data_IF_257462866177
#
_entry.id   IF_257462866177
#
_cell.length_a   1.000
_cell.length_b   1.000
_cell.length_c   1.000
_cell.angle_alpha   90.00
_cell.angle_beta   90.00
_cell.angle_gamma   90.00
#
_symmetry.space_group_name_H-M   'P 1'
#
loop_
_entity.id
_entity.type
_entity.pdbx_description
1 polymer ?
#
# COMPACT_ATOMS: atom_id res chain seq x y z
N UNK A 1 -11.86 12.05 -18.92
CA UNK A 1 -10.92 11.07 -17.77
C UNK A 1 -11.87 10.41 -16.59
N UNK A 2 -12.96 11.28 -16.58
CA UNK A 2 -13.70 10.09 -15.51
C UNK A 2 -14.26 8.75 -16.38
N UNK A 3 -14.18 9.07 -17.36
CA UNK A 3 -15.12 7.54 -17.71
C UNK A 3 -13.88 6.67 -17.74
N UNK A 4 -12.75 6.80 -18.37
CA UNK A 4 -11.67 5.38 -18.30
C UNK A 4 -11.90 5.30 -16.65
N UNK A 5 -11.52 6.27 -15.73
CA UNK A 5 -11.49 5.52 -14.51
C UNK A 5 -13.08 4.43 -13.82
N UNK A 6 -14.02 5.23 -14.79
CA UNK A 6 -15.38 4.48 -14.18
C UNK A 6 -15.23 2.86 -14.90
N UNK A 7 -14.74 3.24 -16.41
CA UNK A 7 -14.22 1.73 -17.03
C UNK A 7 -13.45 0.41 -16.36
N UNK A 8 -12.26 1.26 -15.50
CA UNK A 8 -11.18 0.39 -14.49
C UNK A 8 -12.15 0.02 -13.16
N UNK A 9 -12.78 0.48 -12.86
CA UNK A 9 -13.32 0.40 -11.52
C UNK A 9 -14.99 -0.63 -11.91
N UNK A 10 -15.16 -0.30 -12.97
CA UNK A 10 -16.19 -1.38 -13.37
C UNK A 10 -15.49 -2.85 -13.60
N UNK A 11 -14.31 -3.01 -14.27
CA UNK A 11 -13.77 -3.96 -14.27
C UNK A 11 -13.51 -5.05 -13.01
N UNK A 12 -12.81 -3.90 -11.78
CA UNK A 12 -12.95 -4.54 -10.55
C UNK A 12 -14.06 -4.95 -10.32
N UNK A 13 -14.82 -4.83 -10.13
CA UNK A 13 -16.19 -5.33 -9.58
C UNK A 13 -16.47 -6.32 -10.52
N UNK A 14 -16.58 -6.83 -11.97
CA UNK A 14 -16.17 -7.76 -12.72
C UNK A 14 -15.22 -8.79 -12.00
N UNK A 15 -14.28 -8.26 -11.72
CA UNK A 15 -12.98 -9.74 -11.53
C UNK A 15 -13.42 -9.94 -9.84
N UNK A 16 -14.10 -9.18 -9.30
CA UNK A 16 -14.17 -9.80 -7.90
C UNK A 16 -15.97 -10.31 -7.80
N UNK A 17 -16.57 -10.78 -8.57
CA UNK A 17 -17.71 -11.98 -8.99
C UNK A 17 -16.59 -13.38 -9.21
N UNK A 18 -15.39 -12.99 -10.27
CA UNK A 18 -14.66 -13.96 -10.38
C UNK A 18 -13.50 -15.07 -9.73
N UNK A 19 -13.78 -14.56 -8.50
CA UNK A 19 -13.15 -15.08 -7.75
C UNK A 19 -13.27 -16.19 -6.77
N UNK A 20 -14.53 -16.63 -7.17
CA UNK A 20 -14.69 -18.05 -6.74
C UNK A 20 -14.67 -19.23 -7.32
N UNK A 21 -13.79 -19.44 -8.18
CA UNK A 21 -12.63 -20.71 -8.68
C UNK A 21 -11.95 -21.03 -8.30
N UNK A 22 -12.06 -20.96 -6.73
CA UNK A 22 -11.20 -21.47 -5.63
C UNK A 22 -10.00 -22.58 -6.34
N UNK A 23 -10.87 -23.35 -6.93
CA UNK A 23 -9.97 -24.95 -6.84
C UNK A 23 -9.43 -25.12 -8.16
N UNK A 24 -9.61 -24.20 -9.58
CA UNK A 24 -8.91 -24.16 -10.82
C UNK A 24 -7.80 -23.34 -10.42
N UNK A 25 -7.60 -22.14 -9.97
CA UNK A 25 -6.80 -21.03 -10.01
C UNK A 25 -5.53 -21.82 -9.99
N UNK A 26 -4.89 -22.44 -9.05
CA UNK A 26 -3.57 -22.50 -8.90
C UNK A 26 -3.22 -23.85 -9.98
N UNK A 27 -4.16 -24.45 -10.39
CA UNK A 27 -3.95 -25.74 -11.54
C UNK A 27 -3.71 -24.54 -13.60
N UNK A 28 -4.04 -23.60 -13.66
CA UNK A 28 -4.37 -22.59 -14.98
C UNK A 28 -2.92 -21.86 -14.46
N UNK A 29 -3.24 -21.14 -13.03
CA UNK A 29 -1.49 -20.72 -13.24
C UNK A 29 -0.43 -21.57 -13.18
N UNK A 30 0.22 -22.86 -12.75
CA UNK A 30 1.34 -23.77 -12.99
C UNK A 30 0.38 -24.02 -14.34
N UNK A 31 -0.41 -24.45 -15.32
CA UNK A 31 -0.27 -24.64 -16.54
C UNK A 31 0.45 -23.81 -17.35
N UNK A 32 -0.08 -22.58 -17.03
CA UNK A 32 0.74 -21.23 -18.11
C UNK A 32 2.09 -21.15 -17.54
N UNK A 33 2.53 -21.13 -16.46
CA UNK A 33 3.93 -21.16 -16.21
C UNK A 33 4.80 -22.21 -16.90
N UNK A 34 4.46 -23.70 -16.76
CA UNK A 34 4.41 -24.59 -17.45
C UNK A 34 4.79 -24.40 -18.94
N UNK A 35 4.01 -23.85 -19.36
CA UNK A 35 3.81 -23.61 -20.79
C UNK A 35 4.75 -22.29 -21.23
N UNK A 36 4.69 -21.35 -20.62
CA UNK A 36 6.12 -20.31 -20.84
C UNK A 36 7.51 -20.94 -20.56
N UNK A 37 7.62 -21.50 -19.20
CA UNK A 37 9.06 -21.95 -19.54
C UNK A 37 9.19 -23.24 -20.77
N UNK A 38 8.47 -23.90 -21.19
CA UNK A 38 8.44 -24.82 -22.04
C UNK A 38 8.74 -24.18 -23.40
N UNK A 39 8.33 -23.08 -23.47
CA UNK A 39 8.25 -22.25 -24.90
C UNK A 39 9.50 -21.26 -24.91
N UNK A 40 10.22 -21.31 -23.71
CA UNK A 40 11.88 -20.20 -23.34
C UNK A 40 12.77 -21.36 -24.24
N UNK A 41 12.14 -22.78 -23.48
CA UNK A 41 13.58 -24.05 -24.37
C UNK A 41 13.28 -24.11 -25.54
N UNK A 42 12.00 -23.95 -25.64
CA UNK A 42 12.00 -24.58 -27.45
C UNK A 42 12.55 -22.93 -28.64
N UNK A 43 12.29 -21.92 -27.35
CA UNK A 43 13.26 -20.66 -28.45
C UNK A 43 14.63 -20.80 -28.59
N UNK A 44 15.10 -21.68 -27.50
CA UNK A 44 16.54 -21.60 -27.34
C UNK A 44 17.13 -22.59 -28.31
N UNK A 45 16.38 -24.11 -28.70
CA UNK A 45 16.97 -25.07 -29.19
C UNK A 45 16.64 -24.62 -30.76
N UNK A 46 15.63 -24.43 -31.00
CA UNK A 46 14.69 -23.63 -32.70
C UNK A 46 15.97 -22.68 -32.99
N UNK A 47 16.86 -23.78 -33.63
CA UNK A 47 17.78 -22.58 -35.10
C UNK A 47 17.17 -22.01 -35.98
N UNK A 48 15.71 -22.53 -36.31
CA UNK A 48 14.79 -21.30 -37.38
C UNK A 48 13.81 -20.44 -37.38
N UNK A 49 15.14 -19.55 -37.88
CA UNK A 49 14.42 -17.89 -37.59
C UNK A 49 13.43 -17.39 -38.71
N UNK A 50 12.29 -18.58 -38.58
CA UNK A 50 11.30 -17.82 -39.15
C UNK A 50 9.83 -17.82 -38.26
N UNK A 51 9.80 -18.22 -37.05
CA UNK A 51 8.65 -18.38 -36.50
C UNK A 51 9.12 -17.32 -34.68
N UNK A 52 10.44 -16.85 -34.71
CA UNK A 52 10.89 -16.12 -33.48
C UNK A 52 9.75 -14.72 -33.03
N UNK A 53 9.10 -14.13 -33.75
CA UNK A 53 7.83 -13.14 -33.43
C UNK A 53 6.80 -13.08 -33.43
N UNK A 54 6.04 -14.89 -33.78
CA UNK A 54 5.47 -15.31 -33.55
C UNK A 54 5.20 -16.03 -31.74
N UNK A 55 6.61 -16.86 -32.11
CA UNK A 55 6.57 -17.24 -30.36
C UNK A 55 7.03 -15.87 -29.58
N UNK A 56 7.61 -15.05 -29.99
CA UNK A 56 7.78 -13.96 -28.52
C UNK A 56 6.21 -13.22 -28.61
N UNK A 57 5.66 -12.73 -29.57
CA UNK A 57 4.13 -12.33 -29.61
C UNK A 57 3.33 -13.44 -28.56
N UNK A 58 3.38 -14.33 -28.81
CA UNK A 58 2.43 -15.40 -28.29
C UNK A 58 3.19 -15.69 -26.50
N UNK A 59 4.21 -15.66 -26.29
CA UNK A 59 4.50 -15.46 -25.01
C UNK A 59 4.16 -14.27 -24.33
N UNK A 60 4.39 -13.10 -24.76
CA UNK A 60 3.71 -11.72 -24.49
C UNK A 60 2.13 -11.62 -24.24
N UNK A 61 1.26 -12.07 -24.77
CA UNK A 61 0.10 -12.36 -24.51
C UNK A 61 -0.44 -13.04 -23.43
N UNK A 62 0.24 -14.07 -23.74
CA UNK A 62 -0.20 -15.35 -22.94
C UNK A 62 0.51 -14.63 -20.93
N UNK A 63 1.62 -14.55 -21.11
CA UNK A 63 2.23 -13.31 -20.15
C UNK A 63 1.22 -12.56 -19.45
N UNK A 64 0.73 -11.76 -20.49
CA UNK A 64 -0.29 -10.65 -19.83
C UNK A 64 -1.81 -10.95 -19.32
N UNK A 65 -1.93 -12.00 -20.03
CA UNK A 65 -3.19 -13.21 -19.75
C UNK A 65 -3.25 -13.77 -17.84
N UNK A 66 -1.81 -14.38 -17.78
CA UNK A 66 -1.36 -14.41 -17.02
C UNK A 66 -1.42 -13.45 -15.26
N UNK A 67 -0.51 -12.60 -15.85
CA UNK A 67 -1.11 -11.27 -14.74
C UNK A 67 -2.20 -10.66 -14.74
N UNK A 68 -3.06 -10.47 -15.53
CA UNK A 68 -4.55 -10.28 -14.97
C UNK A 68 -5.29 -11.52 -14.35
N UNK A 69 -4.79 -12.56 -14.53
CA UNK A 69 -6.02 -13.82 -13.66
C UNK A 69 -4.90 -13.84 -12.16
N UNK A 70 -3.62 -13.44 -12.50
CA UNK A 70 -3.25 -13.02 -10.55
C UNK A 70 -3.30 -11.95 -10.28
N UNK A 71 -3.71 -11.09 -11.20
CA UNK A 71 -4.30 -9.70 -9.84
C UNK A 71 -5.98 -9.66 -9.94
N UNK A 72 -6.72 -10.39 -10.64
CA UNK A 72 -7.86 -10.81 -10.27
C UNK A 72 -8.50 -11.49 -8.98
N UNK A 73 -7.22 -11.90 -8.84
CA UNK A 73 -7.20 -13.26 -7.53
C UNK A 73 -6.74 -12.89 -6.33
N UNK A 74 -6.67 -11.24 -6.38
CA UNK A 74 -5.87 -10.58 -5.33
C UNK A 74 -7.69 -9.38 -4.98
N UNK A 75 -7.77 -9.63 -3.28
CA UNK A 75 -8.70 -8.92 -2.64
C UNK A 75 -8.01 -6.95 -2.69
N UNK A 76 -9.35 -5.91 -2.51
CA UNK A 76 -8.61 -4.94 -2.87
C UNK A 76 -7.81 -4.77 -1.48
N UNK A 77 -7.78 -5.02 -0.53
CA UNK A 77 -7.31 -4.90 0.81
C UNK A 77 -5.43 -4.85 0.17
N UNK A 78 -5.30 -5.48 -0.14
CA UNK A 78 -3.76 -6.43 -0.75
C UNK A 78 -3.93 -5.71 -1.93
N UNK A 79 -4.27 -4.57 -2.66
CA UNK A 79 -3.40 -4.19 -4.16
C UNK A 79 -2.55 -4.11 -3.99
N UNK A 80 -2.44 -2.88 -2.81
CA UNK A 80 -0.53 -2.19 -2.55
C UNK A 80 0.35 -3.14 -3.00
N UNK A 81 0.26 -4.49 -2.49
CA UNK A 81 1.37 -5.47 -2.18
C UNK A 81 1.03 -5.61 -3.75
N UNK A 82 0.44 -5.72 -4.91
CA UNK A 82 0.54 -5.96 -6.03
C UNK A 82 1.17 -4.70 -6.69
N UNK A 83 0.68 -3.54 -6.33
CA UNK A 83 1.72 -2.40 -6.79
C UNK A 83 2.77 -2.03 -6.71
N UNK A 84 3.47 -2.82 -5.34
CA UNK A 84 5.22 -2.82 -4.91
C UNK A 84 5.78 -3.64 -5.78
N UNK A 85 4.79 -4.81 -6.26
CA UNK A 85 5.69 -6.17 -6.65
C UNK A 85 6.03 -5.93 -8.55
N UNK A 86 4.56 -5.31 -8.69
CA UNK A 86 4.68 -4.70 -10.05
C UNK A 86 5.86 -4.32 -10.36
N UNK A 87 6.13 -3.03 -9.19
CA UNK A 87 7.46 -1.68 -9.25
C UNK A 87 8.05 -2.59 -9.10
N UNK A 88 8.53 -3.60 -8.35
CA UNK A 88 9.91 -4.48 -8.65
C UNK A 88 10.19 -4.97 -10.03
N UNK A 89 9.20 -5.87 -10.26
CA UNK A 89 9.28 -5.96 -11.76
C UNK A 89 9.55 -5.45 -13.29
N UNK A 90 8.92 -4.40 -12.69
CA UNK A 90 9.42 -3.29 -13.81
C UNK A 90 10.36 -2.82 -13.89
N UNK A 91 11.12 -2.87 -12.57
CA UNK A 91 12.74 -2.58 -11.83
C UNK A 91 13.77 -3.52 -13.18
N UNK A 92 13.25 -4.72 -12.75
CA UNK A 92 14.30 -6.11 -13.39
C UNK A 92 14.09 -6.15 -14.62
N UNK A 93 13.25 -6.18 -15.16
CA UNK A 93 13.03 -6.26 -16.63
C UNK A 93 14.01 -5.03 -17.23
N UNK A 94 13.71 -3.68 -16.79
CA UNK A 94 14.74 -2.47 -17.24
C UNK A 94 16.49 -3.03 -17.19
N UNK A 95 16.43 -3.62 -15.66
CA UNK A 95 17.62 -4.31 -15.63
C UNK A 95 18.12 -5.50 -17.05
N UNK A 96 17.49 -6.40 -17.29
CA UNK A 96 17.44 -7.25 -18.27
C UNK A 96 17.63 -6.83 -19.46
N UNK A 97 16.42 -5.55 -19.88
CA UNK A 97 17.14 -4.70 -20.97
C UNK A 97 18.20 -3.99 -21.02
N UNK A 98 18.81 -3.55 -20.24
CA UNK A 98 19.98 -2.83 -19.91
C UNK A 98 21.42 -3.99 -19.95
N UNK A 99 21.08 -5.40 -19.85
CA UNK A 99 21.81 -6.66 -20.09
C UNK A 99 21.80 -6.51 -21.53
N UNK A 100 20.96 -6.80 -22.12
CA UNK A 100 21.01 -6.90 -24.01
C UNK A 100 21.40 -6.00 -24.28
N UNK A 101 21.31 -4.18 -24.20
CA UNK A 101 21.61 -3.70 -24.97
C UNK A 101 23.03 -3.21 -24.25
N UNK A 102 23.79 -3.59 -23.52
CA UNK A 102 25.11 -3.42 -22.89
C UNK A 102 25.22 -2.35 -22.63
N UNK A 103 23.93 -1.42 -21.72
CA UNK A 103 24.26 -0.65 -21.14
C UNK A 103 24.16 -0.24 -19.33
N UNK A 104 25.20 -0.06 -18.89
CA UNK A 104 25.47 0.04 -17.94
C UNK A 104 24.51 0.83 -16.76
N UNK A 105 24.13 1.90 -17.29
CA UNK A 105 22.99 3.01 -16.65
C UNK A 105 22.30 2.33 -16.96
N UNK A 106 21.20 1.57 -17.91
CA UNK A 106 20.08 0.94 -17.83
C UNK A 106 20.14 -0.04 -17.00
N UNK A 107 20.72 -0.73 -16.94
CA UNK A 107 20.81 -2.03 -15.83
C UNK A 107 21.29 -1.72 -14.08
N UNK A 108 22.16 -0.62 -13.83
CA UNK A 108 22.55 0.23 -12.74
C UNK A 108 21.07 0.52 -12.02
N UNK A 109 20.23 1.03 -12.98
CA UNK A 109 18.81 1.76 -12.74
C UNK A 109 17.68 0.88 -13.06
N UNK A 110 17.66 0.12 -13.42
CA UNK A 110 16.61 -1.46 -13.21
C UNK A 110 17.06 -1.70 -12.15
N UNK A 111 17.93 -2.53 -11.88
CA UNK A 111 18.65 -3.21 -10.74
C UNK A 111 18.24 -2.41 -8.99
N UNK A 112 18.38 -1.15 -9.25
CA UNK A 112 18.00 -0.10 -8.12
C UNK A 112 16.58 0.29 -7.92
N UNK A 113 15.50 0.08 -8.89
CA UNK A 113 14.26 0.06 -8.57
C UNK A 113 13.65 -0.93 -8.05
N UNK A 114 14.08 -2.47 -8.94
CA UNK A 114 13.34 -3.56 -8.51
C UNK A 114 14.24 -4.26 -7.33
N UNK A 115 15.41 -4.04 -6.51
CA UNK A 115 15.73 -4.04 -4.98
C UNK A 115 14.86 -2.89 -3.98
N UNK A 116 14.75 -1.59 -4.36
CA UNK A 116 14.29 -1.07 -3.52
C UNK A 116 12.60 -1.40 -3.35
N UNK A 117 12.11 -2.21 -4.53
CA UNK A 117 10.31 -2.56 -4.13
C UNK A 117 10.08 -3.47 -3.42
N UNK A 118 11.24 -4.48 -3.85
CA UNK A 118 11.62 -5.83 -2.71
C UNK A 118 11.69 -5.36 -1.32
N UNK A 119 12.14 -4.49 -0.79
CA UNK A 119 12.26 -3.98 0.69
C UNK A 119 11.19 -3.63 1.04
N UNK A 120 10.52 -2.19 0.04
CA UNK A 120 8.96 -1.78 0.73
C UNK A 120 8.13 -2.78 0.36
N UNK A 121 7.88 -4.06 -0.62
CA UNK A 121 6.79 -4.63 -0.73
C UNK A 121 6.53 -5.78 0.75
N UNK A 122 7.72 -5.77 1.57
CA UNK A 122 7.34 -6.19 2.52
C UNK A 122 6.52 -8.06 2.13
N UNK A 123 7.11 -8.75 1.09
CA UNK A 123 6.56 -9.88 0.70
C UNK A 123 5.93 -10.80 1.74
N UNK A 124 4.83 -10.80 1.72
CA UNK A 124 3.82 -11.55 2.93
C UNK A 124 4.16 -12.14 4.48
N UNK A 125 5.28 -11.22 4.58
CA UNK A 125 5.95 -11.92 5.72
C UNK A 125 4.80 -11.73 6.85
N UNK A 126 4.40 -13.47 7.27
CA UNK A 126 3.51 -13.75 8.26
C UNK A 126 3.64 -13.34 9.59
N UNK A 127 3.58 -12.00 9.75
CA UNK A 127 3.23 -11.50 11.40
C UNK A 127 1.55 -11.92 10.81
N UNK A 128 1.42 -12.37 11.23
CA UNK A 128 -0.39 -13.20 11.76
C UNK A 128 -0.75 -11.91 13.27
N UNK A 129 -1.30 -11.09 12.28
CA UNK A 129 -2.44 -10.28 13.16
C UNK A 129 -2.71 -11.08 14.76
N UNK A 130 -2.01 -10.83 15.86
CA UNK A 130 -3.05 -11.37 16.96
C UNK A 130 -3.60 -11.65 17.11
N UNK A 131 -4.65 -12.91 17.24
CA UNK A 131 -6.08 -12.96 16.58
C UNK A 131 -6.70 -11.99 17.86
N UNK A 132 -7.61 -10.88 16.99
CA UNK A 132 -8.45 -9.68 18.07
C UNK A 132 -8.82 -10.26 19.12
N UNK A 133 -8.30 -9.60 20.43
CA UNK A 133 -8.42 -10.15 21.90
C UNK A 133 -9.62 -8.87 21.61
N UNK A 134 -10.56 -10.00 22.06
CA UNK A 134 -12.24 -9.57 22.28
C UNK A 134 -11.78 -8.34 23.48
N UNK A 135 -12.00 -7.36 23.09
CA UNK A 135 -12.13 -5.77 23.62
C UNK A 135 -13.33 -6.14 24.95
N UNK A 136 -12.97 -6.47 26.32
CA UNK A 136 -13.54 -6.30 26.95
C UNK A 136 -13.96 -4.98 27.80
N UNK A 137 -14.88 -4.26 27.31
CA UNK A 137 -14.77 -2.66 28.23
C UNK A 137 -16.27 -2.13 28.05
N UNK A 138 -17.02 -1.36 28.54
CA UNK A 138 -17.85 -0.58 28.94
C UNK A 138 -17.59 1.11 28.16
N UNK A 139 -17.85 1.18 26.78
CA UNK A 139 -17.72 2.45 26.35
C UNK A 139 -18.53 3.63 27.08
N UNK A 140 -17.42 4.35 27.91
CA UNK A 140 -18.29 5.30 28.21
C UNK A 140 -18.03 6.53 27.04
N UNK A 141 -19.66 7.56 26.49
CA UNK A 141 -19.31 8.09 25.79
C UNK A 141 -19.41 9.40 26.79
N UNK A 142 -18.61 10.27 25.66
CA UNK A 142 -18.56 11.86 26.64
C UNK A 142 -18.84 12.56 25.51
N UNK A 143 -19.21 14.04 26.15
CA UNK A 143 -19.34 15.13 25.28
C UNK A 143 -18.29 15.44 24.58
N UNK A 144 -18.43 16.57 23.38
CA UNK A 144 -17.70 17.05 22.66
C UNK A 144 -16.88 18.28 23.61
N UNK A 145 -17.85 18.85 24.50
CA UNK A 145 -17.22 19.88 25.47
C UNK A 145 -16.72 19.66 26.71
N UNK A 146 -16.86 18.20 27.02
CA UNK A 146 -16.21 17.51 28.42
C UNK A 146 -14.53 17.39 27.45
N UNK A 147 -14.85 16.58 26.24
CA UNK A 147 -13.57 16.27 25.52
C UNK A 147 -12.23 17.72 25.62
N UNK A 148 -12.87 18.51 24.74
CA UNK A 148 -12.55 19.58 24.90
C UNK A 148 -11.85 20.41 26.29
N UNK A 149 -12.65 20.27 27.46
CA UNK A 149 -11.78 20.50 28.66
C UNK A 149 -10.61 19.90 28.97
N UNK A 150 -10.83 18.16 28.87
CA UNK A 150 -9.75 17.23 29.41
C UNK A 150 -8.32 17.72 28.16
N UNK A 151 -8.44 18.31 27.01
CA UNK A 151 -7.73 18.68 26.04
C UNK A 151 -7.33 19.55 26.72
N UNK A 152 -7.76 20.62 27.04
CA UNK A 152 -7.63 22.01 27.39
C UNK A 152 -6.76 21.80 29.02
N UNK A 153 -6.29 20.85 29.73
CA UNK A 153 -6.40 20.67 30.80
C UNK A 153 -4.77 20.08 30.72
N UNK A 154 -4.25 18.98 29.70
CA UNK A 154 -3.90 18.30 29.59
C UNK A 154 -2.68 19.62 28.69
N UNK A 155 -1.24 18.62 29.33
CA UNK A 155 0.45 19.31 29.15
C UNK A 155 1.22 18.01 27.99
N UNK A 156 0.78 17.12 27.95
CA UNK A 156 1.05 16.52 26.62
C UNK A 156 0.16 15.67 26.39
N UNK A 157 -0.04 15.75 24.51
CA UNK A 157 -1.11 15.37 23.97
C UNK A 157 -0.28 14.14 22.91
N UNK A 158 -0.41 13.17 22.85
CA UNK A 158 -0.63 12.08 21.65
C UNK A 158 -1.69 11.91 21.01
N UNK A 159 -1.64 12.18 19.53
CA UNK A 159 -2.48 12.31 18.87
C UNK A 159 -2.03 11.00 17.69
N UNK A 160 -3.36 9.56 17.76
CA UNK A 160 -2.95 8.78 16.62
C UNK A 160 -4.30 9.76 15.47
N UNK A 161 -4.40 10.02 14.48
CA UNK A 161 -4.79 9.69 13.34
C UNK A 161 -4.99 8.38 12.57
N UNK A 162 -6.64 8.26 12.72
CA UNK A 162 -6.86 6.99 11.62
C UNK A 162 -7.64 7.82 10.78
N UNK A 163 -7.61 7.80 9.42
CA UNK A 163 -8.00 8.14 8.62
C UNK A 163 -8.73 6.29 7.78
N UNK A 164 -10.37 7.16 7.65
CA UNK A 164 -10.85 5.85 6.93
C UNK A 164 -10.78 5.93 4.92
N UNK A 165 -11.09 5.17 4.30
CA UNK A 165 -10.95 5.68 2.35
C UNK A 165 -11.53 6.35 1.87
N UNK A 166 -12.80 6.94 2.48
CA UNK A 166 -13.41 8.42 2.36
C UNK A 166 -13.38 9.07 2.67
N UNK A 167 -12.67 9.79 3.38
CA UNK A 167 -12.08 10.95 4.29
C UNK A 167 -11.33 12.22 3.62
N UNK A 168 -11.82 12.38 2.08
CA UNK A 168 -10.93 13.53 1.79
C UNK A 168 -11.43 14.90 1.71
N UNK A 169 -11.63 15.05 2.99
CA UNK A 169 -11.66 16.22 3.04
C UNK A 169 -11.22 17.14 4.56
N UNK A 170 -10.96 15.79 5.71
CA UNK A 170 -10.61 15.24 6.86
C UNK A 170 -9.09 16.04 7.32
N UNK A 171 -8.53 16.15 6.58
CA UNK A 171 -6.89 16.91 6.52
C UNK A 171 -6.72 18.17 7.14
N UNK A 172 -8.14 19.01 6.23
CA UNK A 172 -7.83 20.26 6.89
C UNK A 172 -8.74 20.65 8.23
N UNK A 173 -9.42 19.86 8.83
CA UNK A 173 -10.00 19.70 9.96
C UNK A 173 -8.93 19.43 10.77
N UNK A 174 -7.99 18.10 10.96
CA UNK A 174 -6.80 17.69 11.15
C UNK A 174 -5.23 19.12 11.54
N UNK A 175 -5.68 19.73 10.31
CA UNK A 175 -4.74 20.48 10.39
C UNK A 175 -5.04 22.11 11.33
N UNK A 176 -6.46 22.08 11.49
CA UNK A 176 -6.60 23.38 12.26
C UNK A 176 -6.78 23.18 13.72
N UNK A 177 -7.11 21.82 14.21
CA UNK A 177 -7.30 21.59 14.98
C UNK A 177 -5.38 21.59 16.04
N UNK A 178 -4.41 21.08 14.80
CA UNK A 178 -2.75 21.34 15.23
C UNK A 178 -2.63 22.18 15.16
N UNK A 179 -3.26 23.72 14.55
CA UNK A 179 -2.75 25.14 14.55
C UNK A 179 -3.17 25.89 16.01
N UNK A 180 -4.63 25.47 16.50
CA UNK A 180 -4.80 25.71 17.72
C UNK A 180 -4.15 25.21 18.91
N UNK A 181 -4.22 23.56 18.56
CA UNK A 181 -3.16 23.34 19.82
C UNK A 181 -1.85 24.08 20.20
N UNK A 182 -1.42 24.03 18.80
CA UNK A 182 0.07 24.87 19.05
C UNK A 182 -0.22 26.13 19.78
N UNK A 183 -0.71 26.94 19.45
CA UNK A 183 -1.03 28.34 20.31
C UNK A 183 -1.21 28.02 21.83
N UNK A 184 -1.66 26.81 22.46
CA UNK A 184 -2.04 26.62 23.45
C UNK A 184 -0.30 26.26 23.96
N UNK A 185 0.55 26.34 23.58
CA UNK A 185 2.32 25.86 24.49
C UNK A 185 1.76 24.38 25.05
N UNK A 186 0.80 23.71 24.11
CA UNK A 186 0.72 22.11 24.36
C UNK A 186 2.01 21.12 24.16
N UNK A 187 2.50 20.38 24.63
CA UNK A 187 3.55 19.35 23.63
C UNK A 187 2.58 18.63 23.13
N UNK A 188 2.69 18.58 21.71
CA UNK A 188 1.64 17.75 20.95
C UNK A 188 2.67 16.86 20.07
N UNK A 189 2.43 15.24 19.79
CA UNK A 189 2.49 14.65 18.69
C UNK A 189 2.20 14.17 18.43
N UNK A 190 2.13 13.31 16.84
CA UNK A 190 1.59 12.80 16.16
C UNK A 190 2.34 11.91 15.92
N UNK A 191 1.22 10.86 16.19
CA UNK A 191 1.67 9.21 15.53
C UNK A 191 1.32 8.63 14.23
N UNK A 192 2.24 8.49 13.73
CA UNK A 192 2.04 7.71 12.21
C UNK A 192 2.14 6.28 12.39
N UNK A 193 1.05 5.36 12.06
CA UNK A 193 0.72 4.13 12.28
C UNK A 193 1.31 3.24 10.64
N UNK A 194 2.54 2.74 10.42
CA UNK A 194 2.64 2.24 9.06
C UNK A 194 1.71 1.64 8.15
N UNK A 195 1.17 0.63 9.01
CA UNK A 195 -0.45 -0.07 8.71
C UNK A 195 -1.48 0.41 7.99
N UNK A 196 -1.58 1.81 7.56
CA UNK A 196 -2.49 2.19 6.85
C UNK A 196 -3.01 1.96 5.64
N UNK A 197 -3.21 0.97 5.50
CA UNK A 197 -4.00 0.01 4.33
C UNK A 197 -4.22 0.38 2.89
N UNK A 198 -3.90 1.47 3.05
CA UNK A 198 -3.76 1.96 1.33
C UNK A 198 -2.61 2.48 0.36
N UNK A 199 -2.09 3.00 1.49
CA UNK A 199 -0.64 3.18 1.01
C UNK A 199 0.81 3.53 1.66
N UNK A 200 1.99 3.11 1.87
CA UNK A 200 2.90 3.06 2.94
C UNK A 200 3.00 4.75 2.71
N UNK A 201 3.18 5.42 3.85
CA UNK A 201 3.84 6.91 3.96
C UNK A 201 2.48 8.36 3.66
N UNK A 202 0.88 7.43 3.14
CA UNK A 202 0.00 8.31 2.87
C UNK A 202 -0.34 9.27 3.96
N UNK A 203 0.16 8.81 5.47
CA UNK A 203 -0.11 10.27 6.35
C UNK A 203 1.06 10.78 6.56
N UNK A 204 2.11 10.60 6.11
CA UNK A 204 2.92 11.59 5.89
C UNK A 204 2.81 12.58 4.91
N UNK A 205 3.02 12.47 3.40
CA UNK A 205 1.98 13.01 2.41
C UNK A 205 0.88 13.96 3.02
N UNK A 206 -0.32 13.40 3.57
CA UNK A 206 -1.76 14.09 3.84
C UNK A 206 -0.95 15.19 4.77
N UNK A 207 0.00 15.00 5.94
CA UNK A 207 0.02 15.94 7.06
C UNK A 207 1.24 17.07 6.51
N UNK A 208 2.02 16.76 5.34
CA UNK A 208 2.30 17.68 4.75
C UNK A 208 1.29 18.66 3.56
N UNK A 209 0.75 18.13 3.01
CA UNK A 209 -0.54 18.89 2.57
C UNK A 209 -0.92 19.77 3.47
N UNK A 210 -1.35 19.32 4.52
CA UNK A 210 -1.69 19.95 5.81
C UNK A 210 -0.90 21.15 6.68
N UNK A 211 0.05 21.17 5.84
CA UNK A 211 1.31 22.07 6.45
C UNK A 211 1.80 21.71 7.62
N UNK A 212 1.72 20.44 7.85
CA UNK A 212 2.23 19.76 9.88
C UNK A 212 3.79 19.97 9.57
N UNK A 213 4.45 20.43 10.94
CA UNK A 213 5.74 20.30 10.75
C UNK A 213 6.38 19.39 10.71
N UNK A 214 7.38 18.64 10.49
CA UNK A 214 8.01 16.93 10.57
C UNK A 214 8.54 16.82 11.72
N UNK A 215 8.84 17.73 12.68
CA UNK A 215 9.24 17.54 14.12
C UNK A 215 8.37 17.38 15.45
N UNK A 216 7.12 16.92 14.60
CA UNK A 216 5.56 16.49 15.48
C UNK A 216 5.22 14.79 14.97
N UNK A 217 6.05 14.61 13.68
CA UNK A 217 5.58 13.38 13.45
C UNK A 217 6.70 12.53 13.70
N UNK A 218 6.07 11.20 14.53
CA UNK A 218 6.68 10.45 15.07
C UNK A 218 6.03 8.68 14.49
N UNK A 219 7.08 7.77 14.09
CA UNK A 219 6.55 6.82 14.07
C UNK A 219 6.56 5.68 15.14
N UNK A 220 5.86 4.87 15.10
CA UNK A 220 5.13 4.15 16.16
C UNK A 220 6.70 3.32 17.03
N UNK A 221 7.45 3.09 16.71
CA UNK A 221 9.15 2.47 17.53
C UNK A 221 9.69 3.91 18.28
N UNK A 222 9.15 4.62 17.98
CA UNK A 222 9.74 6.38 18.87
C UNK A 222 9.03 6.51 20.00
N UNK A 223 7.82 6.47 19.20
CA UNK A 223 6.79 7.29 20.45
C UNK A 223 6.01 5.93 21.48
N UNK A 224 5.97 4.92 21.53
CA UNK A 224 5.61 3.97 21.99
C UNK A 224 6.26 3.85 23.45
N UNK A 225 7.49 4.31 23.89
CA UNK A 225 7.83 4.83 24.98
C UNK A 225 7.09 6.35 25.76
N UNK A 226 6.76 7.08 24.77
CA UNK A 226 6.18 7.95 25.33
C UNK A 226 4.65 7.79 25.89
N UNK A 227 4.08 7.44 25.14
CA UNK A 227 2.52 6.67 25.74
C UNK A 227 2.31 6.47 27.75
N UNK A 228 3.46 6.31 28.35
CA UNK A 228 3.65 5.87 29.43
C UNK A 228 3.48 7.54 29.84
N UNK A 229 4.04 8.47 29.60
CA UNK A 229 4.50 10.02 30.32
C UNK A 229 3.23 11.01 29.87
N UNK A 230 2.26 10.71 28.35
CA UNK A 230 1.14 10.98 28.11
C UNK A 230 0.02 11.14 28.78
N UNK A 231 -1.05 12.30 29.24
CA UNK A 231 -1.65 13.32 29.89
C UNK A 231 -3.18 12.52 29.32
N UNK A 232 -3.19 12.76 27.89
CA UNK A 232 -4.10 12.48 27.09
C UNK A 232 -3.52 11.57 25.16
N UNK A 233 -4.31 10.86 25.33
CA UNK A 233 -3.85 10.13 23.95
C UNK A 233 -5.57 10.37 23.30
N UNK A 234 -5.16 11.23 22.16
CA UNK A 234 -6.36 11.02 21.48
C UNK A 234 -6.47 10.34 19.93
N UNK A 235 -7.11 9.28 19.96
CA UNK A 235 -7.52 8.80 18.31
C UNK A 235 -8.76 9.35 17.41
N UNK A 236 -8.16 10.23 16.74
CA UNK A 236 -9.00 10.81 15.79
C UNK A 236 -9.15 9.55 14.24
N UNK A 237 -10.12 9.56 14.52
CA UNK A 237 -11.50 8.74 13.61
C UNK A 237 -11.72 9.55 12.29
N UNK A 238 -11.52 9.96 11.21
CA UNK A 238 -12.06 10.78 10.86
C UNK A 238 -12.57 9.98 9.68
N UNK A 239 -13.75 9.52 9.69
CA UNK A 239 -14.94 9.41 8.59
C UNK A 239 -16.04 10.32 7.96
N UNK A 240 -16.17 9.83 6.44
CA UNK A 240 -16.92 10.89 5.54
C UNK A 240 -18.36 10.33 6.43
N UNK A 241 -18.59 9.30 6.88
CA UNK A 241 -20.10 8.57 7.28
C UNK A 241 -19.98 8.72 8.60
#
# INVERSE_FOLDING_TARGET
MPELIAFFHSFVGLVATLVGFRNFRYMINASILVICFTSIVCYTVDMVFTLELVQLSLKAVLNGLLDVHLIMAIGEADMQVVISMHNSYSGWATAESGLMLRNLSLLCSGAFIGSSAVIQGNFGGGECAAPAVAVEGELKSITSRDAAKAIADAKSIIKVPRYEKDARKAQYAAAAIIKLLRKHRCNFRVVVHQVARSLPRLMNVILAVARAPYDIMLEMDKINKDFLVADVSVVLIVNDK
#
